data_IF_699856210321
#
_entry.id   IF_699856210321
#
_cell.length_a   1.000
_cell.length_b   1.000
_cell.length_c   1.000
_cell.angle_alpha   90.00
_cell.angle_beta   90.00
_cell.angle_gamma   90.00
#
_symmetry.space_group_name_H-M   'P 1'
#
loop_
_entity.id
_entity.type
_entity.pdbx_description
1 polymer ?
#
# COMPACT_ATOMS: atom_id res chain seq x y z
N UNK A 1 -43.17 -10.50 26.34
CA UNK A 1 -44.08 -9.55 26.53
C UNK A 1 -43.08 -9.88 28.37
N UNK A 2 -42.47 -8.27 28.66
CA UNK A 2 -42.31 -8.06 29.52
C UNK A 2 -41.26 -9.15 30.62
N UNK A 3 -40.16 -8.11 31.38
CA UNK A 3 -39.23 -9.13 32.04
C UNK A 3 -39.11 -9.05 33.59
N UNK A 4 -38.82 -9.95 34.28
CA UNK A 4 -38.44 -10.09 35.32
C UNK A 4 -38.26 -11.70 35.92
N UNK A 5 -36.98 -11.73 37.27
CA UNK A 5 -36.42 -13.04 37.53
C UNK A 5 -37.62 -14.34 38.31
N UNK A 6 -37.06 -15.40 38.43
CA UNK A 6 -36.97 -16.62 39.68
C UNK A 6 -35.57 -17.42 39.52
N UNK A 7 -34.96 -18.25 40.48
CA UNK A 7 -34.22 -18.70 41.20
C UNK A 7 -34.92 -20.17 41.63
N UNK A 8 -34.32 -21.44 40.86
CA UNK A 8 -34.61 -22.50 41.88
C UNK A 8 -33.80 -24.01 41.11
N UNK A 9 -33.68 -24.25 42.83
CA UNK A 9 -32.30 -25.69 42.96
C UNK A 9 -32.31 -26.52 42.74
N UNK A 10 -31.20 -27.28 42.31
CA UNK A 10 -30.66 -28.59 42.23
C UNK A 10 -29.50 -28.92 41.33
N UNK A 11 -28.67 -29.52 41.69
CA UNK A 11 -27.21 -29.83 41.32
C UNK A 11 -27.62 -31.33 39.57
N UNK A 12 -26.70 -30.59 38.77
CA UNK A 12 -25.50 -31.99 38.19
C UNK A 12 -25.22 -31.52 36.95
N UNK A 13 -23.84 -31.43 36.44
CA UNK A 13 -22.64 -30.85 35.61
C UNK A 13 -23.47 -31.54 33.79
N UNK A 14 -23.36 -30.55 33.24
CA UNK A 14 -22.82 -31.25 31.45
C UNK A 14 -22.14 -29.89 31.14
N UNK A 15 -20.83 -29.61 31.41
CA UNK A 15 -19.76 -29.04 30.30
C UNK A 15 -19.86 -29.23 29.14
N UNK A 16 -20.46 -28.65 28.35
CA UNK A 16 -19.68 -28.52 26.50
C UNK A 16 -19.59 -27.00 26.34
N UNK A 17 -18.64 -26.58 26.52
CA UNK A 17 -17.70 -25.63 25.63
C UNK A 17 -18.13 -25.70 24.49
N UNK A 18 -19.19 -24.80 23.98
CA UNK A 18 -19.75 -24.77 22.38
C UNK A 18 -18.97 -23.29 22.64
N UNK A 19 -17.45 -23.63 22.29
CA UNK A 19 -16.76 -22.74 21.24
C UNK A 19 -17.96 -22.09 20.17
N UNK A 20 -18.53 -20.97 20.26
CA UNK A 20 -18.96 -20.30 19.40
C UNK A 20 -17.75 -19.50 18.94
N UNK A 21 -17.18 -20.31 17.94
CA UNK A 21 -16.61 -19.17 17.08
C UNK A 21 -17.59 -18.62 15.86
N UNK A 22 -17.12 -17.05 16.87
CA UNK A 22 -17.46 -16.20 15.70
C UNK A 22 -16.95 -16.06 14.22
N UNK A 23 -17.58 -17.22 13.59
CA UNK A 23 -17.67 -16.61 12.36
C UNK A 23 -17.88 -15.52 11.49
N UNK A 24 -17.15 -14.37 12.29
CA UNK A 24 -17.70 -13.10 11.00
C UNK A 24 -17.94 -13.71 10.14
N UNK A 25 -19.55 -13.53 9.60
CA UNK A 25 -19.36 -13.70 8.34
C UNK A 25 -19.21 -12.47 8.12
N UNK A 26 -18.12 -12.46 7.21
CA UNK A 26 -17.63 -11.61 6.62
C UNK A 26 -18.66 -11.76 5.11
N UNK A 27 -19.69 -10.59 4.63
CA UNK A 27 -20.14 -10.62 3.41
C UNK A 27 -19.23 -10.21 2.90
N UNK A 28 -18.96 -11.46 1.96
CA UNK A 28 -17.24 -11.22 0.81
C UNK A 28 -17.65 -10.48 -0.27
N UNK A 29 -17.77 -9.08 0.00
CA UNK A 29 -17.42 -8.09 -1.22
C UNK A 29 -16.67 -8.60 -2.31
N UNK A 30 -16.88 -8.25 -3.66
CA UNK A 30 -15.67 -8.93 -4.77
C UNK A 30 -14.74 -8.34 -4.46
N UNK A 31 -13.87 -9.14 -4.11
CA UNK A 31 -12.64 -8.06 -3.89
C UNK A 31 -12.30 -7.17 -2.69
N UNK A 32 -12.99 -6.64 -2.14
CA UNK A 32 -12.92 -5.35 -1.20
C UNK A 32 -13.73 -4.34 -1.76
N UNK A 33 -13.90 -4.57 -3.08
CA UNK A 33 -14.96 -3.39 -3.25
C UNK A 33 -14.35 -2.72 -4.66
N UNK A 34 -14.79 -1.93 -5.31
CA UNK A 34 -14.43 -1.19 -6.95
C UNK A 34 -13.42 -0.25 -6.35
N UNK A 35 -13.30 0.32 -5.53
CA UNK A 35 -12.28 1.07 -4.54
C UNK A 35 -10.96 0.72 -4.31
N UNK A 36 -10.97 -0.12 -4.35
CA UNK A 36 -9.86 -0.95 -3.74
C UNK A 36 -8.63 -1.41 -4.82
N UNK A 37 -7.33 -1.80 -5.00
CA UNK A 37 -6.94 -2.44 -5.74
C UNK A 37 -6.43 -3.78 -5.14
N UNK A 38 -6.68 -4.53 -5.62
CA UNK A 38 -5.90 -5.87 -4.27
C UNK A 38 -5.49 -7.34 -5.42
N UNK A 39 -5.19 -8.64 -4.33
CA UNK A 39 -5.16 -9.61 -4.82
C UNK A 39 -5.93 -10.31 -4.61
N UNK A 40 -6.72 -10.11 -3.32
CA UNK A 40 -7.12 -10.78 -2.47
C UNK A 40 -8.69 -10.45 -2.86
N UNK A 41 -8.89 -12.39 -2.60
CA UNK A 41 -10.41 -12.31 -3.59
C UNK A 41 -10.84 -12.28 -4.96
N UNK A 42 -9.90 -11.75 -5.53
CA UNK A 42 -9.40 -12.15 -7.35
C UNK A 42 -10.19 -13.24 -8.01
N UNK A 43 -11.10 -13.88 -7.23
CA UNK A 43 -11.53 -15.49 -7.74
C UNK A 43 -11.37 -15.51 -9.46
N UNK A 44 -11.82 -14.58 -10.17
CA UNK A 44 -11.65 -14.79 -11.59
C UNK A 44 -10.76 -14.53 -12.33
N UNK A 45 -9.70 -14.01 -11.98
CA UNK A 45 -8.19 -13.69 -12.53
C UNK A 45 -7.17 -14.62 -11.97
N UNK A 46 -5.97 -14.01 -12.82
CA UNK A 46 -4.63 -15.47 -12.88
C UNK A 46 -4.27 -15.03 -11.29
N UNK A 47 -3.34 -16.14 -11.20
CA UNK A 47 -2.49 -15.91 -9.79
C UNK A 47 -1.82 -14.59 -9.95
N UNK A 48 -1.72 -14.24 -8.61
CA UNK A 48 -1.28 -12.68 -8.65
C UNK A 48 -1.38 -11.64 -9.47
N UNK A 49 -2.47 -11.44 -10.49
CA UNK A 49 -3.03 -10.52 -10.71
C UNK A 49 -4.00 -9.61 -9.71
N UNK A 50 -3.95 -8.30 -10.45
CA UNK A 50 -4.57 -7.03 -9.72
C UNK A 50 -5.70 -6.93 -9.91
N UNK A 51 -6.63 -6.80 -9.06
CA UNK A 51 -8.23 -6.55 -9.44
C UNK A 51 -8.96 -5.87 -8.70
N UNK A 52 -10.00 -4.84 -9.15
CA UNK A 52 -11.06 -4.44 -8.69
C UNK A 52 -12.32 -5.26 -8.53
N UNK A 53 -13.08 -5.07 -7.89
CA UNK A 53 -14.42 -6.40 -7.41
C UNK A 53 -15.85 -5.44 -7.69
N UNK A 54 -16.26 -5.79 -8.30
CA UNK A 54 -17.84 -5.10 -8.73
C UNK A 54 -19.27 -6.12 -8.01
N UNK A 55 -19.70 -5.67 -7.36
CA UNK A 55 -21.52 -6.42 -7.53
C UNK A 55 -21.92 -6.49 -8.55
N UNK A 56 -22.39 -5.31 -9.48
CA UNK A 56 -22.85 -5.48 -10.78
C UNK A 56 -22.13 -5.58 -12.05
N UNK A 57 -22.14 -5.90 -13.12
CA UNK A 57 -21.33 -6.35 -14.16
C UNK A 57 -21.12 -5.43 -15.20
N UNK A 58 -22.13 -4.29 -15.09
CA UNK A 58 -22.30 -3.36 -15.60
C UNK A 58 -21.37 -2.02 -15.03
N UNK A 59 -21.06 -2.19 -13.79
CA UNK A 59 -20.03 -1.26 -13.41
C UNK A 59 -18.32 -1.61 -13.40
N UNK A 60 -18.40 -2.80 -14.32
CA UNK A 60 -16.87 -3.29 -15.08
C UNK A 60 -17.24 -3.14 -16.66
N UNK A 61 -16.13 -2.07 -17.02
CA UNK A 61 -16.04 -1.80 -18.62
C UNK A 61 -14.92 -2.29 -19.47
N UNK A 62 -14.80 -3.29 -20.08
CA UNK A 62 -13.73 -3.16 -20.84
C UNK A 62 -13.34 -4.95 -21.01
N UNK A 63 -12.07 -4.63 -22.13
CA UNK A 63 -11.93 -6.77 -22.28
C UNK A 63 -11.32 -7.21 -21.01
N UNK A 64 -11.49 -6.79 -19.77
CA UNK A 64 -10.58 -7.11 -18.37
C UNK A 64 -11.32 -7.48 -17.60
N UNK A 65 -12.85 -7.47 -17.87
CA UNK A 65 -13.71 -7.44 -16.96
C UNK A 65 -14.30 -8.93 -17.02
N UNK A 66 -14.16 -9.99 -16.32
CA UNK A 66 -14.26 -11.15 -15.59
C UNK A 66 -15.43 -11.54 -14.46
N UNK A 67 -15.87 -12.44 -14.66
CA UNK A 67 -17.29 -12.64 -13.75
C UNK A 67 -17.20 -14.44 -13.46
N UNK A 68 -17.06 -14.33 -12.22
CA UNK A 68 -17.42 -15.42 -10.93
C UNK A 68 -18.57 -14.92 -10.17
N UNK A 69 -19.36 -16.15 -10.32
CA UNK A 69 -20.79 -15.92 -9.72
C UNK A 69 -21.28 -14.54 -9.55
N UNK A 70 -21.78 -13.79 -8.54
CA UNK A 70 -22.09 -12.57 -8.30
C UNK A 70 -21.62 -11.78 -8.44
N UNK A 71 -19.84 -11.97 -8.55
CA UNK A 71 -18.73 -10.83 -8.91
C UNK A 71 -18.25 -10.48 -10.50
N UNK A 72 -18.12 -9.81 -10.55
CA UNK A 72 -17.22 -8.98 -11.79
C UNK A 72 -15.92 -8.34 -11.25
N UNK A 73 -15.25 -8.55 -11.79
CA UNK A 73 -13.83 -7.96 -11.62
C UNK A 73 -13.02 -7.81 -12.79
N UNK A 74 -12.28 -6.58 -12.37
CA UNK A 74 -11.45 -6.16 -13.56
C UNK A 74 -10.16 -6.37 -13.30
N UNK A 75 -9.62 -7.21 -13.88
CA UNK A 75 -8.72 -7.91 -14.31
C UNK A 75 -7.36 -7.48 -14.24
N UNK A 76 -6.36 -7.25 -13.59
CA UNK A 76 -5.10 -6.65 -14.25
C UNK A 76 -3.81 -7.69 -14.21
N UNK A 77 -3.76 -8.23 -15.04
CA UNK A 77 -2.59 -9.30 -15.62
C UNK A 77 -1.06 -8.20 -14.89
N UNK A 78 -0.07 -9.71 -14.10
CA UNK A 78 1.24 -9.30 -13.98
C UNK A 78 2.15 -10.58 -14.58
N UNK A 79 3.03 -10.15 -14.55
CA UNK A 79 4.43 -10.91 -14.88
C UNK A 79 4.76 -11.88 -13.91
N UNK A 80 4.12 -12.73 -13.50
CA UNK A 80 4.64 -13.50 -12.07
C UNK A 80 6.05 -13.93 -12.18
N UNK A 81 6.58 -14.32 -13.34
CA UNK A 81 7.90 -14.79 -13.34
C UNK A 81 9.08 -13.35 -13.22
N UNK A 82 8.43 -11.98 -13.15
CA UNK A 82 9.73 -10.59 -13.07
C UNK A 82 9.76 -10.79 -11.83
N UNK A 83 11.41 -10.15 -11.82
CA UNK A 83 11.79 -10.14 -10.45
C UNK A 83 11.46 -7.80 -10.22
N UNK A 84 10.90 -7.58 -10.72
CA UNK A 84 10.04 -6.57 -10.67
C UNK A 84 8.35 -6.29 -10.60
N UNK A 85 7.23 -5.92 -9.78
CA UNK A 85 6.52 -5.56 -9.98
C UNK A 85 6.20 -4.15 -9.62
N UNK A 86 5.81 -3.26 -10.95
CA UNK A 86 5.36 -1.73 -10.56
C UNK A 86 3.61 -2.03 -10.61
N UNK A 87 2.77 -1.01 -9.91
CA UNK A 87 1.44 -1.06 -9.97
C UNK A 87 1.64 0.79 -10.29
N UNK A 88 1.17 1.21 -11.44
CA UNK A 88 1.19 2.70 -11.76
C UNK A 88 0.10 2.97 -11.75
N UNK A 89 -0.51 4.25 -10.64
CA UNK A 89 -1.29 4.68 -10.64
C UNK A 89 -1.44 6.32 -11.11
N UNK A 90 -2.54 5.69 -12.31
CA UNK A 90 -2.84 7.44 -12.79
C UNK A 90 -3.23 8.50 -12.04
N UNK A 91 -2.63 9.69 -12.39
CA UNK A 91 -3.47 11.15 -11.73
C UNK A 91 -4.33 10.72 -12.51
N UNK A 92 -5.86 11.51 -11.91
CA UNK A 92 -7.21 11.97 -12.54
C UNK A 92 -7.17 13.31 -11.89
N UNK A 93 -8.68 13.12 -11.28
CA UNK A 93 -9.14 14.21 -10.76
C UNK A 93 -8.52 15.41 -9.12
N UNK A 94 -7.96 14.23 -8.57
CA UNK A 94 -7.33 14.16 -7.54
C UNK A 94 -5.77 14.77 -7.39
N UNK A 95 -5.66 16.22 -7.37
CA UNK A 95 -4.67 17.08 -7.00
C UNK A 95 -4.15 17.14 -5.77
N UNK A 96 -2.69 17.35 -5.20
CA UNK A 96 -2.18 17.82 -3.98
C UNK A 96 -2.02 19.55 -3.56
N UNK A 97 -1.68 19.70 -2.80
CA UNK A 97 -1.76 21.02 -2.38
C UNK A 97 -0.57 21.49 -2.75
N UNK A 98 0.65 20.94 -3.17
CA UNK A 98 1.38 20.92 -3.71
C UNK A 98 1.64 20.80 -5.10
N UNK A 99 0.98 20.06 -5.88
CA UNK A 99 0.79 19.53 -7.15
C UNK A 99 0.04 20.68 -7.68
N UNK A 100 -0.96 21.43 -6.71
CA UNK A 100 -1.78 22.70 -6.99
C UNK A 100 -0.74 24.00 -7.28
N UNK A 101 0.49 23.87 -6.48
CA UNK A 101 1.22 25.04 -6.22
C UNK A 101 2.12 25.25 -7.21
N UNK A 102 2.39 23.79 -7.21
CA UNK A 102 3.75 23.52 -8.42
C UNK A 102 3.12 24.06 -9.81
N UNK A 103 1.95 23.70 -9.97
CA UNK A 103 1.11 24.01 -11.56
C UNK A 103 1.48 23.59 -12.36
N UNK A 104 1.04 24.03 -13.56
CA UNK A 104 0.54 22.78 -14.95
C UNK A 104 2.17 22.23 -15.56
N UNK A 105 2.47 21.44 -16.25
CA UNK A 105 3.02 20.85 -16.35
C UNK A 105 2.84 21.26 -18.30
N UNK A 106 3.82 20.97 -19.03
CA UNK A 106 3.58 21.43 -20.85
C UNK A 106 4.00 19.94 -21.23
N UNK A 107 3.32 19.46 -22.43
CA UNK A 107 2.77 18.70 -22.72
C UNK A 107 4.72 17.80 -23.50
N UNK A 108 5.74 18.94 -23.57
CA UNK A 108 7.21 19.17 -24.11
C UNK A 108 8.09 18.74 -22.42
N UNK A 109 7.61 19.27 -21.82
CA UNK A 109 7.86 18.42 -20.26
C UNK A 109 8.12 17.44 -20.07
N UNK A 110 6.79 16.91 -20.28
CA UNK A 110 6.50 15.64 -20.14
C UNK A 110 6.66 14.41 -21.01
N UNK A 111 7.06 14.97 -22.68
CA UNK A 111 7.83 13.69 -23.67
C UNK A 111 8.81 13.06 -22.88
N UNK A 112 9.85 13.89 -21.73
CA UNK A 112 11.33 13.20 -21.63
C UNK A 112 10.19 11.75 -20.51
N UNK A 113 9.43 11.98 -20.24
CA UNK A 113 9.03 10.60 -19.07
C UNK A 113 8.30 9.65 -19.84
N UNK A 114 8.87 8.28 -20.02
CA UNK A 114 7.71 7.58 -21.00
C UNK A 114 6.64 7.29 -20.64
N UNK A 115 5.56 6.78 -21.05
CA UNK A 115 4.52 6.27 -20.52
C UNK A 115 4.36 4.51 -20.34
N UNK A 116 4.96 4.28 -19.30
CA UNK A 116 4.92 2.57 -19.37
C UNK A 116 3.77 1.90 -18.66
N UNK A 117 2.62 2.69 -18.60
CA UNK A 117 0.80 1.43 -18.42
C UNK A 117 0.92 0.68 -19.29
N UNK A 118 1.27 0.05 -21.03
CA UNK A 118 1.28 -0.80 -21.27
C UNK A 118 2.23 -2.26 -21.03
N UNK A 119 3.76 -1.64 -19.92
CA UNK A 119 4.43 -2.75 -19.12
C UNK A 119 3.80 -3.08 -18.41
N UNK A 120 3.00 -2.08 -17.24
CA UNK A 120 2.71 -2.68 -15.78
C UNK A 120 1.24 -2.03 -15.72
N UNK A 121 0.41 -2.84 -14.99
CA UNK A 121 -0.82 -2.40 -14.58
C UNK A 121 -0.98 -1.01 -13.83
N UNK A 122 -1.70 -0.42 -14.55
CA UNK A 122 -2.30 1.17 -14.11
C UNK A 122 -3.68 0.64 -13.80
N UNK A 123 -4.41 1.64 -13.29
CA UNK A 123 -5.41 2.51 -12.69
C UNK A 123 -5.09 3.82 -12.20
N UNK A 124 -6.43 4.09 -12.75
CA UNK A 124 -6.92 5.86 -12.38
C UNK A 124 -6.90 6.12 -10.82
N UNK A 125 -6.35 7.24 -10.15
CA UNK A 125 -6.76 7.54 -8.50
C UNK A 125 -8.06 8.20 -8.45
N UNK A 126 -8.54 8.31 -9.68
CA UNK A 126 -10.34 8.17 -9.73
C UNK A 126 -10.79 7.10 -9.68
N UNK A 127 -10.45 6.15 -9.43
CA UNK A 127 -11.21 5.07 -9.46
C UNK A 127 -10.79 3.80 -8.28
N UNK A 128 -9.21 3.90 -7.95
CA UNK A 128 -8.67 3.16 -6.73
C UNK A 128 -8.33 4.88 -5.85
N UNK A 129 -8.44 4.75 -4.36
CA UNK A 129 -7.83 5.49 -3.44
C UNK A 129 -7.46 4.94 -2.75
N UNK A 130 -7.61 3.47 -2.90
CA UNK A 130 -7.06 2.50 -1.66
C UNK A 130 -6.03 1.66 -2.68
N UNK A 131 -4.65 0.66 -2.02
CA UNK A 131 -4.07 -0.58 -2.63
C UNK A 131 -4.54 -1.22 -1.28
N UNK A 132 -5.05 -2.52 -1.66
CA UNK A 132 -5.27 -3.48 -0.26
C UNK A 132 -4.05 -4.34 -0.50
N UNK A 133 -4.41 -5.52 0.12
CA UNK A 133 -3.68 -6.58 0.37
C UNK A 133 -3.21 -6.67 -1.06
N UNK A 134 -1.58 -6.63 -1.48
CA UNK A 134 -1.27 -7.16 -2.85
C UNK A 134 0.06 -8.63 -2.37
N UNK A 135 -0.66 -10.01 -2.90
CA UNK A 135 -0.10 -11.16 -2.93
C UNK A 135 1.27 -10.59 -3.80
N UNK A 136 2.89 -11.14 -4.16
CA UNK A 136 3.54 -11.23 -4.53
C UNK A 136 3.97 -12.69 -4.97
N UNK A 137 4.17 -12.68 -6.17
CA UNK A 137 5.11 -14.06 -6.45
C UNK A 137 6.44 -13.97 -5.56
N UNK A 138 6.89 -15.58 -5.49
CA UNK A 138 8.16 -15.63 -4.74
C UNK A 138 9.44 -15.22 -6.18
N UNK A 139 9.04 -14.66 -7.26
CA UNK A 139 10.07 -14.37 -8.01
C UNK A 139 10.40 -12.63 -8.02
N UNK A 140 9.41 -11.98 -7.09
CA UNK A 140 9.29 -10.14 -6.78
C UNK A 140 10.24 -10.07 -5.89
N UNK A 141 11.41 -9.45 -6.07
CA UNK A 141 12.38 -8.85 -5.42
C UNK A 141 12.29 -7.58 -4.85
N UNK A 142 11.55 -6.32 -6.19
CA UNK A 142 11.55 -5.19 -6.14
C UNK A 142 9.95 -5.18 -6.63
N UNK A 143 9.51 -3.95 -5.42
CA UNK A 143 8.02 -3.75 -5.82
C UNK A 143 7.73 -2.41 -5.83
N UNK A 144 7.10 -1.94 -6.75
CA UNK A 144 7.14 -0.49 -7.13
C UNK A 144 5.77 0.30 -7.20
N UNK A 145 4.80 1.29 -6.41
CA UNK A 145 3.84 1.75 -6.60
C UNK A 145 4.08 3.57 -7.10
N UNK A 146 3.85 3.65 -8.09
CA UNK A 146 3.83 5.39 -8.50
C UNK A 146 2.71 5.97 -8.75
N UNK A 147 2.29 7.03 -8.05
CA UNK A 147 1.23 7.74 -8.53
C UNK A 147 0.18 7.78 -6.80
N UNK A 148 -0.92 7.90 -6.69
CA UNK A 148 -2.13 8.29 -5.78
C UNK A 148 -2.40 9.50 -4.73
N UNK A 149 -3.42 9.17 -4.22
CA UNK A 149 -3.90 9.81 -3.14
C UNK A 149 -3.61 9.43 -2.17
N UNK A 150 -3.80 8.47 -1.44
CA UNK A 150 -3.89 7.53 -0.36
C UNK A 150 -3.47 6.04 -0.25
N UNK A 151 -2.24 5.55 0.25
CA UNK A 151 -2.41 4.04 0.36
C UNK A 151 -2.42 3.58 1.65
N UNK A 152 -3.49 2.60 2.26
CA UNK A 152 -3.34 1.62 3.45
C UNK A 152 -2.89 -0.01 3.36
N UNK A 153 -2.41 -0.64 2.58
CA UNK A 153 -2.01 -2.16 2.58
C UNK A 153 -1.10 -1.85 1.68
N UNK A 154 0.17 -2.50 1.95
CA UNK A 154 1.51 -3.06 0.80
C UNK A 154 1.39 -4.61 0.96
N UNK A 155 2.34 -5.25 0.40
CA UNK A 155 2.63 -6.72 0.44
C UNK A 155 2.98 -7.03 2.03
N UNK A 156 2.17 -7.48 2.57
CA UNK A 156 2.62 -7.73 4.07
C UNK A 156 2.87 -9.38 4.04
N UNK A 157 4.03 -9.38 4.51
CA UNK A 157 5.01 -11.09 4.63
C UNK A 157 5.33 -11.58 3.70
N UNK A 158 5.52 -11.20 2.51
CA UNK A 158 6.58 -11.56 1.48
C UNK A 158 7.89 -11.79 1.83
N UNK A 159 8.60 -12.70 2.41
CA UNK A 159 10.09 -12.45 2.58
C UNK A 159 11.07 -12.11 1.73
N UNK A 160 10.60 -12.29 0.55
CA UNK A 160 11.83 -12.22 -0.93
C UNK A 160 11.28 -10.72 -1.38
N UNK A 161 10.98 -10.07 -1.00
CA UNK A 161 10.87 -8.58 -1.33
C UNK A 161 12.03 -7.71 -0.30
N UNK A 162 12.97 -7.08 -1.03
CA UNK A 162 14.20 -6.66 -0.77
C UNK A 162 14.14 -4.81 -1.06
N UNK A 163 13.23 -4.75 -1.79
CA UNK A 163 12.85 -3.29 -2.74
C UNK A 163 12.03 -3.73 -2.59
N UNK A 164 11.41 -1.94 -1.67
CA UNK A 164 10.16 -1.23 -2.08
C UNK A 164 10.25 -0.04 -2.89
N UNK A 165 9.50 0.73 -3.50
CA UNK A 165 9.71 1.89 -3.78
C UNK A 165 8.05 2.56 -4.08
N UNK A 166 7.88 3.77 -3.18
CA UNK A 166 6.56 4.35 -3.52
C UNK A 166 7.21 5.64 -3.28
N UNK A 167 6.53 6.33 -4.54
CA UNK A 167 6.81 7.48 -5.37
C UNK A 167 6.08 7.98 -5.70
N UNK A 168 5.63 9.38 -5.93
CA UNK A 168 4.43 10.50 -6.95
C UNK A 168 3.17 10.14 -5.90
N UNK A 169 3.38 9.80 -4.18
CA UNK A 169 2.08 9.07 -3.69
C UNK A 169 1.60 10.18 -2.85
N UNK A 170 0.64 10.72 -2.73
CA UNK A 170 0.02 11.22 -1.08
C UNK A 170 -0.15 10.57 0.01
N UNK A 171 1.34 10.19 0.73
CA UNK A 171 0.94 9.47 2.49
C UNK A 171 0.61 10.30 3.35
N UNK A 172 0.69 11.58 3.05
CA UNK A 172 0.26 12.52 3.88
C UNK A 172 0.61 12.31 5.52
N UNK A 173 0.27 11.64 6.18
CA UNK A 173 0.87 11.20 7.49
C UNK A 173 0.06 9.79 7.95
N UNK A 174 0.16 9.57 7.18
CA UNK A 174 -0.55 7.67 6.92
C UNK A 174 0.79 6.69 6.72
N UNK A 175 2.09 7.43 6.63
CA UNK A 175 3.45 6.78 6.36
C UNK A 175 3.58 5.75 7.90
N UNK A 176 3.19 6.34 8.67
CA UNK A 176 2.93 5.74 10.33
C UNK A 176 2.30 3.74 10.61
N UNK A 177 1.64 3.66 9.47
CA UNK A 177 1.16 2.80 9.24
C UNK A 177 1.66 1.40 8.18
N UNK A 178 3.12 2.30 7.60
CA UNK A 178 3.73 1.22 6.23
C UNK A 178 4.46 0.27 7.09
N UNK A 179 5.08 0.52 8.35
CA UNK A 179 5.85 -0.54 8.94
C UNK A 179 4.86 -1.85 9.10
N UNK A 180 3.73 -1.69 9.12
CA UNK A 180 2.88 -3.15 9.44
C UNK A 180 2.45 -3.65 8.18
N UNK A 181 2.71 -2.72 6.81
CA UNK A 181 2.11 -3.67 5.77
C UNK A 181 3.69 -4.24 4.85
N UNK A 182 5.02 -3.13 5.16
CA UNK A 182 5.88 -3.89 4.66
C UNK A 182 6.45 -4.91 4.93
N UNK A 183 7.34 -5.84 4.14
CA UNK A 183 8.18 -6.99 4.66
C UNK A 183 8.99 -6.54 5.91
N UNK A 184 8.81 -7.42 6.39
CA UNK A 184 10.46 -7.59 7.79
C UNK A 184 12.34 -7.69 6.77
N UNK A 185 11.68 -8.08 5.47
CA UNK A 185 12.84 -8.31 4.72
C UNK A 185 13.16 -7.01 3.85
N UNK A 186 12.61 -5.98 3.79
CA UNK A 186 13.13 -4.96 3.11
C UNK A 186 13.95 -4.10 3.65
N UNK A 187 15.34 -3.91 2.82
CA UNK A 187 16.37 -3.72 2.53
C UNK A 187 16.74 -2.17 1.93
N UNK A 188 16.11 -1.89 1.03
CA UNK A 188 15.64 -0.53 0.26
C UNK A 188 14.23 -0.01 0.57
N UNK A 189 14.05 0.85 1.16
CA UNK A 189 12.89 1.74 1.02
C UNK A 189 12.86 3.04 0.26
N UNK A 190 11.90 3.72 -0.49
CA UNK A 190 12.37 4.46 -1.54
C UNK A 190 10.89 5.13 -1.06
N UNK A 191 10.98 6.40 -0.84
CA UNK A 191 9.49 7.18 -0.53
C UNK A 191 9.92 8.65 -1.34
N UNK A 192 10.08 8.31 -2.57
CA UNK A 192 10.30 10.06 -2.81
C UNK A 192 9.44 10.58 -3.59
N UNK A 193 9.20 11.40 -3.21
CA UNK A 193 8.22 12.32 -3.68
C UNK A 193 6.78 12.21 -2.99
N UNK A 194 6.82 11.79 -1.81
CA UNK A 194 5.60 11.36 -1.00
C UNK A 194 4.64 12.31 0.01
N UNK A 195 4.77 13.36 -0.47
CA UNK A 195 4.66 14.67 0.64
C UNK A 195 4.89 14.71 2.06
N UNK A 196 5.71 13.94 2.56
CA UNK A 196 6.47 13.95 3.91
C UNK A 196 6.71 15.12 4.15
N UNK A 197 6.26 15.48 5.25
CA UNK A 197 6.65 16.75 5.99
C UNK A 197 7.26 16.45 7.68
N UNK A 198 7.43 15.05 8.13
CA UNK A 198 7.81 14.49 9.22
C UNK A 198 8.40 13.52 8.60
N UNK A 199 9.72 13.67 9.59
CA UNK A 199 10.91 12.31 9.52
C UNK A 199 10.19 10.82 10.34
N UNK A 200 10.38 9.64 8.90
CA UNK A 200 9.52 8.43 9.56
C UNK A 200 10.17 7.53 10.39
N UNK A 201 10.05 8.15 11.53
CA UNK A 201 10.71 7.26 12.70
C UNK A 201 9.92 6.18 13.12
N UNK A 202 8.89 5.71 12.66
CA UNK A 202 8.47 4.51 12.65
C UNK A 202 8.61 2.86 11.97
N UNK A 203 9.74 3.28 11.29
CA UNK A 203 10.93 2.42 10.50
C UNK A 203 11.90 1.94 11.23
N UNK A 204 12.11 2.48 12.31
CA UNK A 204 12.65 2.13 13.73
C UNK A 204 13.26 0.34 13.96
N UNK A 205 11.75 0.18 13.68
CA UNK A 205 11.75 -1.71 13.93
C UNK A 205 11.77 -2.43 12.76
N UNK A 206 12.31 -1.85 11.73
CA UNK A 206 12.56 -2.51 10.44
C UNK A 206 14.25 -3.16 10.40
N UNK A 207 14.87 -4.15 11.21
CA UNK A 207 16.27 -4.11 11.24
C UNK A 207 17.16 -4.65 10.28
N UNK A 208 16.23 -4.94 9.22
CA UNK A 208 16.83 -5.21 7.85
C UNK A 208 16.71 -4.16 6.85
N UNK A 209 16.23 -2.80 6.90
CA UNK A 209 16.81 -1.67 6.46
C UNK A 209 17.75 -1.23 6.68
N UNK A 210 18.17 -0.99 4.90
CA UNK A 210 19.95 -0.63 5.56
C UNK A 210 19.53 1.00 4.22
N UNK A 211 18.88 1.40 3.18
CA UNK A 211 18.91 2.37 2.26
C UNK A 211 17.36 2.94 2.25
N UNK A 212 17.59 4.16 3.23
CA UNK A 212 15.83 5.20 3.11
C UNK A 212 16.12 6.43 2.49
N UNK A 213 15.02 6.46 1.12
CA UNK A 213 15.22 7.26 0.08
C UNK A 213 14.13 8.17 0.79
N UNK A 214 14.15 9.35 1.04
CA UNK A 214 13.24 10.76 1.17
C UNK A 214 13.37 11.56 0.39
N UNK A 215 13.88 11.82 -0.85
CA UNK A 215 13.92 12.97 -1.66
C UNK A 215 13.12 13.21 -2.09
N UNK A 216 12.81 14.78 -2.36
CA UNK A 216 11.50 15.41 -3.20
C UNK A 216 10.28 15.74 -1.90
N UNK A 217 10.76 15.25 -1.00
CA UNK A 217 9.66 15.38 0.12
C UNK A 217 9.97 17.11 0.71
N UNK A 218 8.96 17.07 2.08
CA UNK A 218 9.10 18.71 2.36
C UNK A 218 9.32 18.74 3.34
N UNK A 219 10.40 17.72 4.46
CA UNK A 219 11.09 17.65 5.73
C UNK A 219 11.73 19.08 5.91
N UNK A 220 11.50 19.59 6.92
CA UNK A 220 12.01 20.89 7.43
C UNK A 220 13.68 20.60 8.41
N UNK A 221 13.47 19.30 8.97
CA UNK A 221 14.32 19.29 10.29
C UNK A 221 14.35 17.67 10.45
N UNK A 222 15.50 17.57 10.75
CA UNK A 222 15.80 15.72 11.23
C UNK A 222 16.56 15.94 12.53
N UNK A 223 15.42 15.36 13.51
CA UNK A 223 15.49 16.06 14.81
C UNK A 223 17.01 15.12 15.78
N UNK A 224 17.33 15.10 16.99
CA UNK A 224 17.86 13.77 17.38
C UNK A 224 16.85 12.73 17.91
N UNK A 225 15.67 12.97 17.94
CA UNK A 225 15.29 11.54 18.27
C UNK A 225 14.57 11.04 16.99
N UNK A 226 14.54 11.65 15.99
CA UNK A 226 14.84 11.01 14.88
C UNK A 226 15.60 9.65 14.34
N UNK A 227 14.88 8.49 15.21
CA UNK A 227 16.16 7.31 14.70
C UNK A 227 15.70 6.45 13.71
N UNK A 228 16.38 5.81 13.33
CA UNK A 228 16.69 4.37 12.20
C UNK A 228 17.51 4.23 12.28
N UNK A 229 18.35 3.23 13.64
CA UNK A 229 19.61 2.53 13.88
C UNK A 229 20.03 1.31 12.57
N UNK A 230 18.98 1.43 11.65
CA UNK A 230 19.39 0.11 11.63
C UNK A 230 20.14 0.73 9.61
N UNK A 231 20.40 1.75 9.40
CA UNK A 231 20.13 2.77 7.73
C UNK A 231 21.76 2.64 8.07
N UNK A 232 22.12 2.62 6.77
CA UNK A 232 23.85 3.04 6.29
C UNK A 232 23.92 3.72 4.80
N UNK A 233 22.33 4.04 4.68
CA UNK A 233 22.35 5.15 3.44
C UNK A 233 21.29 5.81 3.46
N UNK A 234 21.48 7.07 4.06
CA UNK A 234 20.38 8.32 3.96
C UNK A 234 20.27 8.76 2.86
N UNK A 235 19.29 9.49 1.99
CA UNK A 235 19.11 10.75 0.96
C UNK A 235 17.94 11.05 1.68
N UNK A 236 18.05 12.64 1.41
CA UNK A 236 16.85 13.45 1.58
C UNK A 236 16.97 14.98 0.93
N UNK A 237 17.44 14.36 -0.78
CA UNK A 237 17.49 15.21 -1.71
C UNK A 237 16.60 16.35 -2.16
N UNK A 238 16.75 17.72 -2.27
CA UNK A 238 15.31 18.56 -2.37
C UNK A 238 14.60 18.39 -1.48
N UNK A 239 14.84 18.36 -0.60
CA UNK A 239 13.85 18.60 0.93
C UNK A 239 14.36 20.28 1.30
N UNK A 240 13.63 20.96 2.20
CA UNK A 240 13.44 22.11 2.96
C UNK A 240 14.45 21.96 3.94
N UNK A 241 15.60 20.83 4.48
CA UNK A 241 16.25 20.85 5.67
C UNK A 241 17.24 21.70 6.13
N UNK A 242 16.63 22.30 7.17
CA UNK A 242 17.12 23.78 8.15
C UNK A 242 18.43 23.50 8.95
N UNK A 243 17.80 22.28 10.00
CA UNK A 243 18.04 21.60 10.61
C UNK A 243 18.35 20.24 10.82
N UNK A 244 19.75 19.62 10.83
CA UNK A 244 20.05 18.31 10.97
C UNK A 244 20.99 18.38 12.45
N UNK A 245 20.10 17.34 13.35
CA UNK A 245 20.71 17.01 14.53
C UNK A 245 20.25 15.80 14.75
N UNK A 246 20.09 14.84 13.53
CA UNK A 246 19.66 13.43 13.79
C UNK A 246 21.24 12.54 13.89
N UNK A 247 21.04 11.37 14.72
CA UNK A 247 22.23 10.53 14.68
C UNK A 247 21.86 9.43 14.62
N UNK A 248 22.75 8.82 13.38
CA UNK A 248 22.69 7.29 12.38
C UNK A 248 23.90 7.12 12.39
N UNK A 249 23.96 5.67 13.68
CA UNK A 249 25.59 5.32 14.06
C UNK A 249 26.40 4.84 12.78
N UNK A 250 25.33 3.94 11.73
CA UNK A 250 25.66 2.99 11.16
C UNK A 250 25.80 3.62 9.45
N UNK A 251 25.52 5.02 9.52
CA UNK A 251 25.53 5.64 7.96
C UNK A 251 27.26 5.57 7.36
N UNK A 252 26.86 5.22 5.96
CA UNK A 252 28.23 5.55 5.22
C UNK A 252 28.55 6.95 4.86
N UNK A 253 30.60 7.25 5.25
CA UNK A 253 30.39 8.52 4.60
C UNK A 253 31.27 8.07 3.16
#
# INVERSE_FOLDING_TARGET
MGCAWFRHQGLLLFTCTVITNFFSVVNAGCAAGPSILTTEGCTACEDYSLCRGFVQASDCVGPNCKTDGNCTFECMSVNANSATLAVLVEFGDYQSEEEVAAGTYNDTELSEYPDETSNWPSVSNNQVDTLGAIDLSSAVATFIVSGGSSVSKYPKGKTEVTKVVLQNLDLGMQFNLLPDYLPSSVETLDLSNTLLSEFPTEFNDMSSLQRLLLDYNYLTTVSANDVIDSITTLSLDNNNIDTFNGVFPELEY
#
